data_IF_392515347188
#
_entry.id   IF_392515347188
#
_cell.length_a   1.000
_cell.length_b   1.000
_cell.length_c   1.000
_cell.angle_alpha   90.00
_cell.angle_beta   90.00
_cell.angle_gamma   90.00
#
_symmetry.space_group_name_H-M   'P 1'
#
loop_
_entity.id
_entity.type
_entity.pdbx_description
1 polymer ?
#
# COMPACT_ATOMS: atom_id res chain seq x y z
N UNK A 1 -4.17 -24.90 41.51
CA UNK A 1 -4.88 -26.32 42.15
C UNK A 1 -4.80 -27.58 40.44
N UNK A 2 -4.23 -28.20 40.52
CA UNK A 2 -3.99 -29.16 38.88
C UNK A 2 -4.48 -30.28 39.65
N UNK A 3 -4.99 -31.30 38.96
CA UNK A 3 -4.98 -32.66 39.08
C UNK A 3 -4.30 -33.08 37.54
N UNK A 4 -3.63 -33.92 37.91
CA UNK A 4 -2.77 -34.94 37.01
C UNK A 4 -3.71 -35.93 36.62
N UNK A 5 -3.24 -36.62 35.40
CA UNK A 5 -4.13 -38.15 35.10
C UNK A 5 -3.55 -38.74 34.08
N UNK A 6 -2.55 -39.59 33.96
CA UNK A 6 -1.93 -40.53 33.60
C UNK A 6 -2.80 -41.78 33.58
N UNK A 7 -3.01 -42.73 32.72
CA UNK A 7 -2.88 -44.26 32.42
C UNK A 7 -2.38 -44.38 30.69
N UNK A 8 -1.43 -44.92 30.92
CA UNK A 8 -1.06 -46.47 30.41
C UNK A 8 -1.55 -46.80 29.19
N UNK A 9 -0.28 -47.32 28.14
CA UNK A 9 -0.58 -48.36 26.90
C UNK A 9 -1.11 -49.45 27.52
N UNK A 10 -1.36 -50.25 26.87
CA UNK A 10 -0.37 -51.80 26.42
C UNK A 10 0.11 -52.28 25.13
N UNK A 11 1.31 -53.15 24.89
CA UNK A 11 1.49 -53.97 23.76
C UNK A 11 1.41 -54.42 23.62
N UNK A 12 1.65 -55.42 22.04
CA UNK A 12 2.05 -56.59 21.92
C UNK A 12 0.86 -57.05 21.20
N UNK A 13 1.39 -57.57 19.43
CA UNK A 13 0.84 -58.41 18.45
C UNK A 13 1.70 -58.61 17.25
N UNK A 14 2.67 -59.74 17.39
CA UNK A 14 3.43 -60.11 16.36
C UNK A 14 2.50 -61.01 15.26
N UNK A 15 3.60 -61.44 14.12
CA UNK A 15 3.17 -61.37 12.77
C UNK A 15 2.57 -62.58 12.26
N UNK A 16 2.04 -62.53 10.50
CA UNK A 16 2.22 -63.72 9.87
C UNK A 16 1.90 -63.43 8.54
N UNK A 17 1.82 -64.20 7.91
CA UNK A 17 2.80 -64.35 7.05
C UNK A 17 2.76 -63.89 5.94
N UNK A 18 3.50 -64.13 4.41
CA UNK A 18 3.87 -63.79 3.07
C UNK A 18 2.99 -64.67 2.35
N UNK A 19 2.61 -64.09 1.22
CA UNK A 19 2.28 -65.07 -0.08
C UNK A 19 2.33 -63.85 -1.08
N UNK A 20 3.78 -64.49 -2.07
CA UNK A 20 3.88 -64.03 -2.88
C UNK A 20 3.17 -64.08 -4.21
N UNK A 21 3.25 -63.39 -5.71
CA UNK A 21 3.66 -63.44 -7.08
C UNK A 21 2.60 -62.50 -7.57
N UNK A 22 3.39 -61.61 -8.29
CA UNK A 22 3.25 -62.02 -10.13
C UNK A 22 2.20 -60.94 -10.72
N UNK A 23 2.75 -59.90 -11.72
CA UNK A 23 1.75 -59.27 -12.53
C UNK A 23 2.50 -57.99 -12.89
N UNK A 24 3.59 -57.86 -13.46
CA UNK A 24 4.11 -57.16 -14.40
C UNK A 24 2.64 -56.67 -15.43
N UNK A 25 2.00 -55.50 -14.53
CA UNK A 25 1.18 -55.37 -15.96
C UNK A 25 1.66 -53.96 -16.49
N UNK A 26 1.92 -54.30 -17.75
CA UNK A 26 2.06 -53.01 -19.24
C UNK A 26 2.13 -51.41 -18.63
N UNK A 27 2.98 -50.71 -18.81
CA UNK A 27 2.88 -49.64 -19.03
C UNK A 27 1.70 -48.77 -19.72
N UNK A 28 0.68 -48.37 -19.45
CA UNK A 28 -0.06 -47.47 -20.21
C UNK A 28 0.87 -46.35 -21.54
N UNK A 29 0.48 -46.82 -22.65
CA UNK A 29 0.86 -46.12 -23.43
C UNK A 29 -0.05 -44.98 -23.66
N UNK A 30 0.84 -43.04 -23.90
CA UNK A 30 0.91 -42.52 -24.66
C UNK A 30 -0.46 -41.61 -24.68
N UNK A 31 -0.90 -40.50 -23.88
CA UNK A 31 -1.87 -39.51 -24.23
C UNK A 31 -3.03 -38.65 -23.42
N UNK A 32 -2.94 -39.33 -22.54
CA UNK A 32 -4.34 -38.53 -21.54
C UNK A 32 -3.16 -37.58 -20.78
N UNK A 33 -3.65 -36.39 -20.56
CA UNK A 33 -3.36 -34.89 -19.91
C UNK A 33 -3.59 -35.94 -18.62
N UNK A 34 -2.73 -36.01 -17.46
CA UNK A 34 -2.82 -36.46 -16.57
C UNK A 34 -3.87 -35.39 -15.63
N UNK A 35 -4.58 -35.39 -14.63
CA UNK A 35 -5.50 -34.41 -14.11
C UNK A 35 -4.82 -33.03 -13.96
N UNK A 36 -5.15 -32.12 -14.61
CA UNK A 36 -5.16 -30.52 -14.88
C UNK A 36 -5.04 -30.18 -12.88
N UNK A 37 -4.10 -30.10 -12.23
CA UNK A 37 -3.90 -30.02 -10.58
C UNK A 37 -3.77 -28.35 -11.05
N UNK A 38 -4.89 -27.97 -10.36
CA UNK A 38 -5.10 -26.48 -10.97
C UNK A 38 -4.04 -25.89 -10.09
N UNK A 39 -3.95 -24.96 -10.97
CA UNK A 39 -2.67 -24.51 -11.18
C UNK A 39 -2.56 -23.05 -9.47
N UNK A 40 -2.21 -22.95 -8.88
CA UNK A 40 -2.52 -22.16 -7.97
C UNK A 40 -1.96 -20.74 -8.34
N UNK A 41 -3.25 -20.07 -8.29
CA UNK A 41 -3.27 -18.81 -9.21
C UNK A 41 -3.77 -17.68 -7.74
N UNK A 42 -3.52 -16.46 -7.43
CA UNK A 42 -4.21 -15.33 -6.63
C UNK A 42 -3.88 -14.12 -7.61
N UNK A 43 -4.69 -13.34 -7.94
CA UNK A 43 -4.65 -11.96 -8.27
C UNK A 43 -4.94 -11.27 -6.88
N UNK A 44 -4.06 -9.93 -6.73
CA UNK A 44 -4.22 -9.22 -5.06
C UNK A 44 -4.36 -8.03 -6.39
N UNK A 45 -5.10 -7.09 -5.61
CA UNK A 45 -5.39 -5.70 -5.69
C UNK A 45 -5.02 -4.77 -4.43
N UNK A 46 -4.41 -4.04 -4.60
CA UNK A 46 -3.60 -2.96 -3.61
C UNK A 46 -4.39 -1.45 -4.02
N UNK A 47 -4.71 -0.74 -3.36
CA UNK A 47 -4.26 1.08 -3.52
C UNK A 47 -3.43 1.69 -3.13
N UNK A 48 -3.46 2.24 -3.73
CA UNK A 48 -2.67 3.56 -3.97
C UNK A 48 -2.57 4.45 -2.10
N UNK A 49 -1.63 5.05 -2.13
CA UNK A 49 -1.67 5.48 -0.97
C UNK A 49 -0.99 7.15 -0.69
N UNK A 50 -1.44 7.94 0.05
CA UNK A 50 -0.83 9.18 0.70
C UNK A 50 -0.69 9.41 1.66
N UNK A 51 0.96 9.45 2.31
CA UNK A 51 1.21 9.40 3.63
C UNK A 51 1.18 10.73 4.27
N UNK A 52 1.52 11.32 5.39
CA UNK A 52 1.49 12.66 6.41
C UNK A 52 0.62 13.19 6.24
N UNK A 53 0.03 13.41 5.07
CA UNK A 53 -1.67 14.23 5.27
C UNK A 53 -1.27 15.76 5.71
N UNK A 54 -0.02 16.39 5.52
CA UNK A 54 0.27 17.25 5.84
C UNK A 54 0.73 17.10 7.60
N UNK A 55 0.06 17.26 8.70
CA UNK A 55 0.82 17.07 10.04
C UNK A 55 0.91 16.12 10.55
N UNK A 56 0.63 14.88 9.98
CA UNK A 56 0.91 13.64 10.44
C UNK A 56 1.97 12.47 9.81
N UNK A 57 3.19 13.54 9.64
CA UNK A 57 4.48 13.21 9.44
C UNK A 57 4.90 11.84 9.79
N UNK A 58 5.28 10.69 9.21
CA UNK A 58 5.56 9.26 9.35
C UNK A 58 4.47 8.80 10.19
N UNK A 59 3.39 9.06 10.50
CA UNK A 59 1.97 8.29 11.36
C UNK A 59 0.74 8.44 10.46
N UNK A 60 0.57 9.52 9.69
CA UNK A 60 -0.66 9.52 8.93
C UNK A 60 -0.72 8.69 7.56
N UNK A 61 -1.75 8.16 6.91
CA UNK A 61 -1.83 7.95 5.68
C UNK A 61 -3.52 7.88 5.27
N UNK A 62 -3.65 8.07 3.98
CA UNK A 62 -4.95 7.53 3.75
C UNK A 62 -4.83 7.05 2.54
N UNK A 63 -5.34 5.98 1.95
CA UNK A 63 -5.31 5.16 0.62
C UNK A 63 -6.37 5.81 -0.03
N UNK A 64 -6.12 5.20 -1.64
CA UNK A 64 -6.42 6.47 -2.92
C UNK A 64 -6.78 5.42 -4.01
N UNK A 65 -7.86 5.38 -5.05
CA UNK A 65 -8.49 5.02 -5.98
C UNK A 65 -7.60 4.69 -7.15
N UNK A 66 -6.91 4.47 -7.16
CA UNK A 66 -5.71 4.13 -8.10
C UNK A 66 -4.74 2.51 -7.25
N UNK A 67 -5.16 1.74 -8.41
CA UNK A 67 -4.79 0.16 -8.51
C UNK A 67 -3.47 -0.54 -8.49
N UNK A 68 -2.28 -1.05 -8.14
CA UNK A 68 -1.53 -2.10 -8.52
C UNK A 68 -2.58 -3.58 -8.35
N UNK A 69 -2.26 -4.10 -9.89
CA UNK A 69 -2.71 -5.23 -9.69
C UNK A 69 -1.52 -6.60 -9.91
N UNK A 70 -1.17 -7.69 -8.88
CA UNK A 70 -0.65 -8.37 -8.96
C UNK A 70 -0.85 -9.62 -9.41
N UNK A 71 -0.97 -11.07 -10.17
CA UNK A 71 -1.19 -12.01 -10.40
C UNK A 71 0.07 -12.89 -10.46
N UNK A 72 -0.30 -13.83 -9.45
CA UNK A 72 0.77 -14.73 -9.54
C UNK A 72 0.58 -16.31 -9.65
N UNK A 73 1.06 -16.89 -10.61
CA UNK A 73 0.28 -18.12 -10.91
C UNK A 73 1.61 -19.14 -11.13
N UNK A 74 1.53 -20.79 -10.45
CA UNK A 74 2.60 -21.60 -10.23
C UNK A 74 3.00 -22.20 -11.57
N UNK A 75 3.43 -21.33 -12.51
CA UNK A 75 3.98 -22.26 -13.90
C UNK A 75 4.75 -23.21 -13.95
N UNK A 76 5.49 -23.73 -12.71
CA UNK A 76 6.47 -24.22 -12.43
C UNK A 76 8.03 -23.21 -13.13
N UNK A 77 7.85 -22.15 -13.82
CA UNK A 77 9.04 -21.33 -14.09
C UNK A 77 9.34 -19.96 -13.64
N UNK A 78 10.01 -19.93 -12.73
CA UNK A 78 10.01 -18.05 -12.39
C UNK A 78 10.40 -17.06 -13.51
N UNK A 79 9.08 -16.37 -13.68
CA UNK A 79 9.02 -15.06 -14.50
C UNK A 79 8.86 -13.36 -13.92
N UNK A 80 8.74 -12.59 -14.48
CA UNK A 80 8.00 -11.29 -14.02
C UNK A 80 7.76 -10.77 -15.46
N UNK A 81 6.81 -10.58 -15.42
CA UNK A 81 5.74 -9.75 -16.69
C UNK A 81 4.93 -8.83 -16.23
N UNK A 82 6.06 -7.29 -17.27
CA UNK A 82 5.08 -6.29 -16.96
C UNK A 82 5.69 -4.85 -17.82
N UNK A 83 4.77 -4.35 -17.86
CA UNK A 83 5.01 -3.00 -19.35
C UNK A 83 5.49 -2.00 -18.20
N UNK A 84 5.78 -1.99 -17.23
CA UNK A 84 6.38 -0.51 -16.15
C UNK A 84 7.85 -0.62 -16.31
N UNK A 85 8.08 0.17 -16.20
CA UNK A 85 10.08 0.73 -15.98
C UNK A 85 10.70 0.43 -14.93
N UNK A 86 10.13 -0.84 -14.40
CA UNK A 86 10.78 -1.90 -12.87
C UNK A 86 11.06 -3.24 -13.29
N UNK A 87 12.33 -3.50 -12.47
CA UNK A 87 13.24 -4.52 -12.55
C UNK A 87 12.13 -5.94 -12.87
N UNK A 88 12.24 -6.48 -13.63
CA UNK A 88 12.12 -7.98 -14.35
C UNK A 88 12.76 -9.17 -13.59
N UNK A 89 12.97 -9.50 -12.46
CA UNK A 89 14.39 -10.38 -11.74
C UNK A 89 13.37 -10.48 -10.53
N UNK A 90 14.49 -10.86 -9.17
CA UNK A 90 14.32 -10.87 -8.24
C UNK A 90 14.26 -10.23 -7.35
N UNK A 91 14.95 -8.44 -7.62
CA UNK A 91 15.14 -7.54 -7.75
C UNK A 91 13.68 -6.91 -7.81
N UNK A 92 12.93 -7.05 -8.34
CA UNK A 92 11.41 -6.84 -8.15
C UNK A 92 10.85 -6.41 -6.95
N UNK A 93 9.91 -5.59 -6.41
CA UNK A 93 9.90 -5.24 -4.83
C UNK A 93 8.37 -6.24 -4.78
N UNK A 94 7.74 -6.92 -5.49
CA UNK A 94 6.44 -7.53 -5.38
C UNK A 94 7.46 -8.96 -5.22
N UNK A 95 8.06 -9.29 -5.92
CA UNK A 95 8.80 -10.37 -5.86
C UNK A 95 10.20 -10.68 -4.42
N UNK A 96 10.29 -9.67 -4.37
CA UNK A 96 11.42 -9.66 -2.94
C UNK A 96 10.50 -9.47 -1.85
N UNK A 97 9.21 -8.98 -1.88
CA UNK A 97 8.39 -8.80 -0.63
C UNK A 97 7.10 -10.51 -0.63
N UNK A 98 7.33 -10.94 -1.50
CA UNK A 98 6.64 -12.22 -1.83
C UNK A 98 7.53 -13.95 -1.14
N UNK A 99 9.40 -13.09 -1.60
CA UNK A 99 10.13 -14.10 -1.27
C UNK A 99 10.39 -13.59 0.37
N UNK A 100 9.68 -12.58 1.10
CA UNK A 100 9.99 -12.73 2.22
C UNK A 100 9.36 -13.47 3.16
N UNK A 101 8.35 -14.22 2.76
CA UNK A 101 7.08 -15.21 3.11
C UNK A 101 7.31 -16.73 2.44
N UNK A 102 7.43 -16.97 1.42
CA UNK A 102 7.91 -18.04 0.64
C UNK A 102 8.70 -17.81 -0.62
N UNK A 103 9.41 -19.17 -1.13
CA UNK A 103 10.25 -19.21 -2.24
C UNK A 103 9.17 -18.53 -3.47
N UNK A 104 9.82 -17.96 -4.06
CA UNK A 104 9.26 -17.60 -5.59
C UNK A 104 9.55 -18.48 -6.71
N UNK A 105 10.21 -19.59 -6.31
CA UNK A 105 10.81 -20.60 -7.68
C UNK A 105 9.34 -20.92 -8.16
N UNK A 106 9.29 -21.08 -9.39
CA UNK A 106 8.02 -22.09 -10.24
C UNK A 106 6.94 -21.17 -10.20
N UNK A 107 6.77 -19.86 -9.83
CA UNK A 107 6.09 -19.01 -10.09
C UNK A 107 6.25 -17.69 -10.81
N UNK A 108 5.01 -17.49 -11.38
CA UNK A 108 5.12 -15.64 -13.01
C UNK A 108 4.40 -15.16 -12.29
N UNK A 109 5.01 -14.05 -11.96
CA UNK A 109 4.36 -12.65 -11.54
C UNK A 109 3.89 -11.50 -12.38
N UNK A 110 2.67 -11.12 -12.69
CA UNK A 110 2.52 -10.44 -13.67
C UNK A 110 1.75 -9.22 -13.04
N UNK A 111 2.25 -8.15 -13.49
CA UNK A 111 2.44 -6.70 -12.68
C UNK A 111 1.67 -5.88 -13.00
N UNK A 112 0.33 -5.01 -13.35
CA UNK A 112 -0.26 -3.70 -13.75
C UNK A 112 -0.57 -3.19 -12.65
N UNK A 113 -0.20 -1.50 -12.83
CA UNK A 113 -0.47 -0.22 -12.06
C UNK A 113 -0.74 0.61 -12.86
N UNK A 114 -1.91 1.44 -12.14
CA UNK A 114 -2.02 2.52 -12.05
C UNK A 114 -1.87 3.75 -11.42
N UNK A 115 -0.48 3.39 -10.46
CA UNK A 115 -0.05 4.43 -9.52
C UNK A 115 1.23 4.83 -10.03
N UNK A 116 1.57 6.12 -10.41
CA UNK A 116 2.43 6.57 -10.89
C UNK A 116 3.93 6.04 -9.95
N UNK A 117 4.62 6.15 -10.88
CA UNK A 117 6.14 5.49 -10.09
C UNK A 117 6.91 7.03 -9.73
N UNK A 118 7.75 6.74 -8.17
CA UNK A 118 8.22 7.96 -7.60
C UNK A 118 7.50 9.35 -7.82
N UNK A 119 6.30 9.20 -7.56
CA UNK A 119 5.22 10.20 -7.33
C UNK A 119 4.94 10.96 -6.17
N UNK A 120 5.27 9.59 -5.20
CA UNK A 120 5.03 10.29 -3.32
C UNK A 120 3.69 9.57 -3.54
N UNK A 121 2.87 8.75 -4.35
CA UNK A 121 1.94 7.58 -3.98
C UNK A 121 1.67 6.34 -3.40
N UNK A 122 2.81 6.07 -2.74
CA UNK A 122 2.37 4.63 -2.21
C UNK A 122 3.31 3.91 -3.23
N UNK A 123 3.64 3.69 -4.61
CA UNK A 123 3.37 2.75 -5.85
C UNK A 123 4.35 1.98 -4.90
N UNK A 124 5.71 2.09 -4.16
CA UNK A 124 6.43 0.83 -3.13
C UNK A 124 5.67 0.21 -2.01
N UNK A 125 5.10 0.97 -1.52
CA UNK A 125 3.80 0.43 -0.32
C UNK A 125 2.99 -0.94 -0.80
N UNK A 126 2.61 0.11 -2.03
CA UNK A 126 1.44 -1.42 -3.02
C UNK A 126 2.02 -2.62 -3.28
N UNK A 127 3.12 -2.41 -4.09
CA UNK A 127 4.08 -3.75 -4.67
C UNK A 127 4.58 -4.29 -3.41
N UNK A 128 5.21 -3.53 -2.28
CA UNK A 128 5.58 -4.84 -1.55
C UNK A 128 4.26 -5.20 -0.64
N UNK A 129 2.91 -4.60 -0.52
CA UNK A 129 1.68 -5.45 0.25
C UNK A 129 1.25 -6.66 -0.84
N UNK A 130 1.60 -6.21 -2.28
CA UNK A 130 0.46 -7.18 -3.44
C UNK A 130 1.50 -8.12 -3.26
N UNK A 131 2.87 -8.66 -2.84
CA UNK A 131 3.86 -9.49 -2.85
C UNK A 131 3.66 -9.93 -1.28
N UNK A 132 3.39 -9.96 -0.51
CA UNK A 132 3.28 -10.26 0.63
C UNK A 132 1.66 -10.75 1.18
N UNK A 133 0.91 -10.15 0.61
CA UNK A 133 -0.57 -10.79 0.25
C UNK A 133 -0.58 -11.78 -0.35
N UNK A 134 0.16 -12.29 -1.88
CA UNK A 134 0.44 -13.14 -2.35
C UNK A 134 0.55 -14.35 -1.85
N UNK A 135 1.77 -14.09 -1.11
CA UNK A 135 2.19 -15.81 -0.58
C UNK A 135 1.81 -16.16 0.02
N UNK A 136 1.12 -15.27 1.31
CA UNK A 136 0.38 -15.47 2.40
C UNK A 136 -0.98 -16.29 2.09
N UNK A 137 -1.43 -15.78 1.14
CA UNK A 137 -3.16 -16.12 0.95
C UNK A 137 -2.53 -17.59 0.17
N UNK A 138 -0.99 -17.79 -1.01
CA UNK A 138 -1.18 -18.55 -1.58
C UNK A 138 -0.66 -20.06 -0.76
N UNK A 139 -0.18 -19.75 0.17
CA UNK A 139 0.80 -20.68 1.61
C UNK A 139 -0.20 -20.54 2.79
N UNK A 140 -1.14 -20.05 3.20
CA UNK A 140 -1.91 -19.97 4.30
C UNK A 140 -1.34 -19.86 5.40
N UNK A 141 -0.57 -18.88 5.67
CA UNK A 141 0.72 -18.61 6.70
C UNK A 141 0.05 -17.71 8.16
N UNK A 142 -1.24 -17.05 7.58
CA UNK A 142 -1.43 -16.10 8.74
C UNK A 142 -0.46 -15.07 9.12
N UNK A 143 0.32 -14.49 8.59
CA UNK A 143 1.53 -13.72 8.40
C UNK A 143 0.97 -12.66 8.63
N UNK A 144 1.85 -12.12 10.28
CA UNK A 144 1.68 -10.21 10.33
C UNK A 144 2.25 -9.34 9.07
N UNK A 145 1.01 -9.38 7.97
CA UNK A 145 1.45 -8.35 6.73
C UNK A 145 1.94 -6.85 7.11
N UNK A 146 0.96 -6.55 8.64
CA UNK A 146 1.66 -4.83 8.05
C UNK A 146 3.19 -4.90 9.32
N UNK A 147 3.55 -5.94 10.21
CA UNK A 147 5.07 -6.20 10.59
C UNK A 147 6.17 -5.76 9.36
N UNK A 148 5.42 -7.32 8.43
CA UNK A 148 6.52 -7.49 7.32
C UNK A 148 6.54 -6.60 6.69
N UNK A 149 5.41 -6.19 6.10
CA UNK A 149 5.79 -4.44 4.95
C UNK A 149 6.29 -3.13 5.38
N UNK A 150 6.21 -3.02 6.68
CA UNK A 150 6.87 -1.94 7.15
C UNK A 150 8.08 -2.18 7.74
N UNK A 151 8.74 -3.41 8.06
CA UNK A 151 10.68 -3.54 7.60
C UNK A 151 10.74 -3.61 6.62
N UNK A 152 10.00 -3.89 5.36
CA UNK A 152 10.35 -3.47 4.02
C UNK A 152 10.84 -2.39 3.68
N UNK A 153 9.34 -1.66 3.90
CA UNK A 153 9.03 -0.43 3.57
C UNK A 153 10.24 0.81 4.37
N UNK A 154 10.18 0.42 5.71
CA UNK A 154 11.03 1.32 6.68
C UNK A 154 10.07 2.31 7.20
N UNK A 155 8.94 2.46 6.98
CA UNK A 155 8.03 2.58 7.73
C UNK A 155 6.47 2.05 7.47
N UNK A 156 5.83 2.61 8.47
CA UNK A 156 4.10 1.93 8.43
C UNK A 156 3.13 2.67 7.93
N UNK A 157 3.30 3.98 7.51
CA UNK A 157 1.75 4.87 6.96
C UNK A 157 1.73 4.19 5.96
N UNK A 158 2.39 4.44 4.21
CA UNK A 158 1.64 3.97 3.11
C UNK A 158 1.36 2.63 3.33
N UNK A 159 2.08 1.77 3.79
CA UNK A 159 1.54 0.25 3.92
C UNK A 159 0.22 -0.38 4.37
N UNK A 160 0.50 0.60 5.91
CA UNK A 160 -0.93 0.50 6.64
C UNK A 160 -2.21 0.76 5.96
N UNK A 161 -2.07 1.83 4.84
CA UNK A 161 -3.12 2.62 4.32
C UNK A 161 -3.51 1.57 3.36
N UNK A 162 -2.23 0.95 2.35
CA UNK A 162 -2.44 0.04 1.77
C UNK A 162 -3.15 -1.20 2.06
N UNK A 163 -2.91 -1.84 3.15
CA UNK A 163 -3.51 -3.04 3.87
C UNK A 163 -4.75 -2.70 4.00
N UNK A 164 -5.16 -1.67 4.87
CA UNK A 164 -6.78 -1.24 5.47
C UNK A 164 -7.47 -0.63 4.82
N UNK A 165 -7.42 0.05 3.88
CA UNK A 165 -7.53 1.31 3.17
C UNK A 165 -8.59 2.25 4.03
N UNK A 166 -9.28 3.16 3.86
CA UNK A 166 -9.55 4.25 4.31
C UNK A 166 -8.34 5.34 4.79
N UNK A 167 -8.92 6.33 6.09
CA UNK A 167 -7.56 6.78 6.39
C UNK A 167 -7.08 5.88 7.64
N UNK A 168 -5.31 5.74 8.13
CA UNK A 168 -4.81 5.46 9.33
C UNK A 168 -3.64 6.20 9.89
N UNK A 169 -4.23 5.82 11.27
CA UNK A 169 -2.99 6.67 11.74
C UNK A 169 -2.27 5.20 12.70
N UNK A 170 -0.65 5.33 12.57
CA UNK A 170 -0.16 4.43 12.97
C UNK A 170 0.72 4.93 14.43
N UNK A 171 1.09 3.75 15.23
CA UNK A 171 1.17 4.18 16.34
C UNK A 171 2.04 2.96 17.04
N UNK A 172 2.87 2.45 17.81
CA UNK A 172 3.24 1.53 18.90
C UNK A 172 3.21 0.03 17.67
N UNK A 173 3.61 0.29 16.88
CA UNK A 173 3.46 -0.73 15.77
C UNK A 173 2.26 -1.28 14.90
N UNK A 174 0.65 -0.65 15.28
CA UNK A 174 0.02 -1.53 15.41
C UNK A 174 -0.59 0.67 14.07
N UNK A 175 -1.95 -0.55 13.26
CA UNK A 175 -2.63 0.97 12.46
C UNK A 175 -4.14 1.25 12.68
N UNK A 176 -4.68 2.15 13.48
CA UNK A 176 -5.66 2.80 13.62
C UNK A 176 -6.81 3.40 12.49
N UNK A 177 -7.78 2.66 11.75
CA UNK A 177 -7.94 2.82 10.55
C UNK A 177 -9.65 3.64 11.20
N UNK A 178 -9.72 4.97 10.45
CA UNK A 178 -10.89 5.53 10.11
C UNK A 178 -11.46 5.45 8.67
N UNK A 179 -12.71 5.91 8.90
CA UNK A 179 -13.00 5.87 7.26
C UNK A 179 -13.09 7.11 6.63
N UNK A 180 -13.46 7.33 5.40
CA UNK A 180 -13.62 8.75 4.61
C UNK A 180 -14.92 9.07 4.82
N UNK A 181 -15.05 10.46 5.99
CA UNK A 181 -16.40 10.77 5.03
C UNK A 181 -17.36 11.41 4.19
N UNK A 182 -18.23 11.24 3.91
CA UNK A 182 -19.08 10.89 3.20
C UNK A 182 -19.46 12.40 2.55
N UNK A 183 -18.74 12.69 1.11
CA UNK A 183 -18.60 13.82 0.53
C UNK A 183 -17.10 14.20 0.38
N UNK A 184 -15.93 13.82 0.72
CA UNK A 184 -14.78 14.18 1.00
C UNK A 184 -14.30 13.41 -0.46
N UNK A 185 -13.66 14.09 -1.24
CA UNK A 185 -12.80 13.84 -2.39
C UNK A 185 -10.93 14.06 -2.79
N UNK A 186 -10.23 13.58 -2.99
CA UNK A 186 -9.10 13.78 -3.48
C UNK A 186 -8.90 13.84 -5.03
N UNK A 187 -8.21 14.70 -5.25
CA UNK A 187 -7.70 14.94 -6.55
C UNK A 187 -6.03 15.24 -6.52
N UNK A 188 -5.26 14.55 -7.32
CA UNK A 188 -3.92 14.03 -7.00
C UNK A 188 -3.02 15.38 -8.36
N UNK A 189 -2.73 16.43 -7.89
CA UNK A 189 -1.76 17.02 -9.16
C UNK A 189 -0.24 16.17 -8.99
N UNK A 190 0.26 15.45 -10.04
CA UNK A 190 1.08 14.76 -10.16
C UNK A 190 2.68 15.48 -11.24
N UNK A 191 3.25 15.73 -10.43
CA UNK A 191 4.32 16.62 -11.65
C UNK A 191 5.02 16.07 -12.28
N UNK A 192 5.37 16.19 -13.54
CA UNK A 192 5.85 15.16 -14.52
C UNK A 192 7.83 14.97 -14.09
N UNK A 193 8.36 15.88 -13.27
CA UNK A 193 9.50 15.57 -12.11
C UNK A 193 9.62 14.80 -11.10
N UNK A 194 10.05 13.53 -11.12
CA UNK A 194 10.27 13.06 -9.57
C UNK A 194 11.09 13.34 -8.57
N UNK A 195 10.63 12.93 -7.75
CA UNK A 195 11.61 13.32 -6.37
C UNK A 195 11.93 12.25 -5.48
N UNK A 196 13.14 11.50 -5.56
CA UNK A 196 13.33 10.77 -4.90
C UNK A 196 13.16 11.01 -3.08
N UNK A 197 12.23 9.56 -2.55
CA UNK A 197 12.26 9.21 -1.20
C UNK A 197 13.41 9.89 -0.11
N UNK A 198 14.69 9.46 -0.43
CA UNK A 198 16.07 9.71 -0.22
C UNK A 198 16.29 11.21 0.27
N UNK A 199 16.12 11.49 -0.97
CA UNK A 199 16.49 12.80 -1.19
C UNK A 199 15.36 14.07 -0.27
N UNK A 200 14.54 13.36 -0.40
CA UNK A 200 12.99 14.07 0.18
C UNK A 200 13.22 14.48 2.17
N UNK A 201 13.99 13.14 2.44
CA UNK A 201 14.32 12.43 4.02
C UNK A 201 15.45 13.32 4.19
N UNK A 202 16.22 13.48 3.20
CA UNK A 202 17.82 14.18 3.76
C UNK A 202 17.57 15.66 3.79
N UNK A 203 16.26 16.61 3.34
CA UNK A 203 16.21 17.41 3.37
C UNK A 203 15.72 17.74 4.80
N UNK A 204 15.53 17.00 5.87
CA UNK A 204 14.86 17.54 6.76
C UNK A 204 15.80 17.47 8.07
N UNK A 205 16.00 18.30 9.14
CA UNK A 205 16.59 18.31 9.87
C UNK A 205 16.24 17.15 11.29
N UNK A 206 17.81 17.02 11.75
CA UNK A 206 17.85 16.52 12.79
C UNK A 206 16.84 16.74 13.82
N UNK A 207 16.80 17.75 13.93
CA UNK A 207 15.75 18.48 15.29
C UNK A 207 14.75 19.72 14.91
N UNK A 208 13.62 19.54 15.59
CA UNK A 208 12.55 21.17 15.12
C UNK A 208 12.52 21.75 16.02
N UNK A 209 12.04 22.70 15.73
CA UNK A 209 11.52 23.64 17.10
C UNK A 209 10.41 23.07 17.90
N UNK A 210 10.83 23.29 19.66
CA UNK A 210 9.34 22.58 19.93
C UNK A 210 8.10 23.21 19.80
N UNK A 211 7.91 24.74 19.35
CA UNK A 211 6.25 25.42 18.96
C UNK A 211 5.87 24.97 17.77
N UNK A 212 7.34 24.11 16.17
CA UNK A 212 6.80 23.63 15.43
C UNK A 212 6.29 22.27 15.71
N UNK A 213 6.45 21.31 16.34
CA UNK A 213 6.27 20.13 17.54
C UNK A 213 4.78 20.16 17.79
N UNK A 214 4.95 21.23 18.45
CA UNK A 214 3.32 21.61 19.23
C UNK A 214 2.12 22.01 18.23
N UNK A 215 2.66 22.98 16.71
CA UNK A 215 1.95 23.11 15.83
C UNK A 215 1.10 21.74 15.12
N UNK A 216 2.10 20.85 14.59
CA UNK A 216 1.81 19.71 14.41
C UNK A 216 1.22 18.82 15.25
N UNK A 217 1.04 18.40 16.67
CA UNK A 217 0.48 17.72 17.31
C UNK A 217 -0.90 18.39 16.95
N UNK A 218 -1.17 19.59 17.40
CA UNK A 218 -2.23 20.26 17.38
C UNK A 218 -3.29 20.35 16.02
N UNK A 219 -2.40 20.41 14.71
CA UNK A 219 -3.14 20.11 13.82
C UNK A 219 -3.38 19.00 13.24
N UNK A 220 -3.04 17.66 14.10
CA UNK A 220 -2.75 16.23 13.79
C UNK A 220 -4.06 16.36 14.34
N UNK A 221 -4.36 16.59 15.11
CA UNK A 221 -5.55 16.41 16.31
C UNK A 221 -6.74 16.92 15.80
N UNK A 222 -6.62 18.34 14.98
CA UNK A 222 -7.89 18.94 13.83
C UNK A 222 -8.01 18.14 12.92
N UNK A 223 -7.37 17.32 12.43
CA UNK A 223 -7.76 16.74 11.26
C UNK A 223 -8.24 15.48 11.58
N UNK A 224 -7.88 14.60 12.34
CA UNK A 224 -8.56 13.60 12.96
C UNK A 224 -9.30 13.56 13.65
N UNK A 225 -10.10 14.60 14.09
CA UNK A 225 -11.40 15.22 14.34
C UNK A 225 -12.11 15.25 13.52
N UNK A 226 -11.23 16.58 12.44
CA UNK A 226 -12.56 17.07 11.22
C UNK A 226 -12.49 15.60 10.55
N UNK A 227 -11.72 14.70 10.07
CA UNK A 227 -12.44 13.23 9.90
C UNK A 227 -13.29 12.72 10.76
N UNK A 228 -13.03 12.44 11.48
CA UNK A 228 -13.71 11.56 12.30
C UNK A 228 -15.32 11.75 12.87
N UNK A 229 -15.30 13.50 12.72
CA UNK A 229 -17.36 13.98 12.62
C UNK A 229 -17.39 14.80 11.43
N UNK A 230 -16.56 14.53 10.37
CA UNK A 230 -17.72 15.32 8.66
C UNK A 230 -17.49 16.70 9.00
N UNK A 231 -16.13 17.12 10.18
CA UNK A 231 -16.34 18.22 10.03
C UNK A 231 -15.51 18.83 9.30
N UNK A 232 -15.56 20.37 7.79
CA UNK A 232 -14.94 20.63 6.74
C UNK A 232 -14.42 21.70 7.55
N UNK A 233 -14.49 22.12 8.29
CA UNK A 233 -14.00 23.19 9.22
C UNK A 233 -12.32 23.95 9.65
N UNK A 234 -12.63 22.18 10.77
CA UNK A 234 -11.84 21.01 11.71
C UNK A 234 -10.66 20.70 10.25
N UNK A 235 -11.69 19.73 9.63
CA UNK A 235 -10.44 19.19 8.13
C UNK A 235 -9.45 20.40 7.61
N UNK A 236 -10.37 21.20 7.23
CA UNK A 236 -9.68 22.54 6.44
C UNK A 236 -8.13 23.22 7.33
N UNK A 237 -8.79 23.10 8.69
CA UNK A 237 -7.18 24.03 9.57
C UNK A 237 -6.48 22.83 9.47
N UNK A 238 -6.86 21.19 10.25
CA UNK A 238 -5.83 20.53 10.09
C UNK A 238 -5.15 19.96 9.66
N UNK A 239 -5.26 20.49 7.96
CA UNK A 239 -4.07 20.18 6.94
C UNK A 239 -2.88 21.09 7.00
N UNK A 240 -2.62 21.57 8.00
CA UNK A 240 -1.41 22.57 7.67
C UNK A 240 -0.17 21.78 8.84
N UNK A 241 0.96 22.00 7.64
CA UNK A 241 2.53 21.32 8.32
C UNK A 241 3.44 22.07 8.93
N UNK A 242 4.52 22.00 9.88
CA UNK A 242 5.74 22.92 9.59
C UNK A 242 6.48 22.21 10.13
N UNK A 243 6.59 20.43 9.64
CA UNK A 243 7.76 19.69 10.32
C UNK A 243 8.67 19.14 8.73
N UNK A 244 7.70 19.27 7.58
CA UNK A 244 8.08 18.46 6.60
C UNK A 244 7.96 19.16 5.41
N UNK A 245 6.45 19.65 5.10
CA UNK A 245 6.44 20.45 3.42
C UNK A 245 7.44 21.75 3.17
N UNK A 246 7.30 22.84 4.44
CA UNK A 246 8.14 23.87 3.60
C UNK A 246 9.64 23.45 3.96
N UNK A 247 10.29 22.54 4.13
CA UNK A 247 11.53 22.29 4.71
C UNK A 247 11.68 21.39 2.99
N UNK A 248 11.24 20.70 2.50
CA UNK A 248 11.09 20.30 1.44
C UNK A 248 10.72 21.17 -0.15
N UNK A 249 10.46 21.96 0.36
CA UNK A 249 9.66 23.39 -0.63
C UNK A 249 11.26 23.38 -1.75
N UNK A 250 12.28 23.36 -1.58
CA UNK A 250 13.26 23.64 -2.44
C UNK A 250 13.03 22.23 -3.63
N UNK A 251 12.77 21.55 -3.17
CA UNK A 251 12.81 20.36 -4.39
C UNK A 251 11.71 20.22 -4.98
N UNK A 252 10.47 20.37 -4.60
CA UNK A 252 9.41 20.63 -5.29
C UNK A 252 8.70 22.11 -5.75
N UNK A 253 9.21 23.23 -6.15
CA UNK A 253 8.61 24.66 -5.38
C UNK A 253 7.53 24.73 -5.92
N UNK A 254 7.06 24.38 -6.82
CA UNK A 254 5.52 24.53 -8.00
C UNK A 254 4.68 24.07 -7.06
N UNK A 255 4.81 22.59 -7.05
CA UNK A 255 3.84 21.81 -6.05
C UNK A 255 4.01 22.21 -4.52
N UNK A 256 4.85 22.94 -3.96
CA UNK A 256 4.57 23.36 -2.54
C UNK A 256 3.74 24.97 -2.64
N UNK A 257 4.07 25.58 -3.80
CA UNK A 257 3.20 26.91 -3.75
C UNK A 257 2.02 26.83 -4.24
N UNK A 258 1.83 25.71 -5.19
CA UNK A 258 0.40 24.91 -5.51
C UNK A 258 -0.71 24.85 -4.17
N UNK A 259 0.46 23.74 -3.12
CA UNK A 259 -0.46 23.21 -2.37
C UNK A 259 -0.87 24.69 -1.25
N UNK A 260 0.31 25.52 -1.17
CA UNK A 260 -0.48 26.32 -0.25
C UNK A 260 -1.35 27.54 -0.97
N UNK A 261 -1.61 27.60 -1.91
CA UNK A 261 -2.91 28.39 -3.09
C UNK A 261 -3.94 27.62 -3.04
N UNK A 262 -4.37 26.54 -2.78
CA UNK A 262 -5.45 25.66 -3.13
C UNK A 262 -6.65 26.06 -2.13
N UNK A 263 -6.65 26.66 -1.52
CA UNK A 263 -7.76 27.23 -0.67
C UNK A 263 -8.29 28.40 -1.76
N UNK A 264 -7.29 29.21 -2.27
CA UNK A 264 -7.59 30.41 -3.15
C UNK A 264 -8.49 29.74 -4.76
N UNK A 265 -8.20 28.23 -4.36
CA UNK A 265 -8.51 27.59 -5.85
C UNK A 265 -9.69 26.81 -5.78
N UNK A 266 -10.61 27.11 -4.23
CA UNK A 266 -11.96 26.62 -4.07
C UNK A 266 -11.51 25.37 -3.18
N UNK A 267 -10.57 24.25 -2.76
CA UNK A 267 -10.33 23.42 -2.35
C UNK A 267 -10.25 24.00 -0.90
N UNK A 268 -10.50 22.64 0.31
CA UNK A 268 -10.78 22.94 1.40
C UNK A 268 -9.07 22.92 2.00
N UNK A 269 -8.00 22.31 1.23
CA UNK A 269 -6.92 23.13 1.44
C UNK A 269 -6.00 21.77 0.53
N UNK A 270 -4.71 22.05 0.59
CA UNK A 270 -3.99 20.44 -0.33
C UNK A 270 -3.01 20.65 0.85
N UNK A 271 -2.22 18.95 0.56
CA UNK A 271 -0.77 18.60 1.22
C UNK A 271 -0.03 17.64 0.59
N UNK A 272 1.33 17.72 0.70
CA UNK A 272 1.92 16.77 0.01
C UNK A 272 2.49 15.94 -0.20
N UNK A 273 1.93 14.83 -0.83
CA UNK A 273 1.79 13.73 -0.50
C UNK A 273 2.90 12.95 -0.70
N UNK A 274 3.01 11.90 0.85
CA UNK A 274 4.68 11.29 1.05
C UNK A 274 5.22 12.09 1.20
N UNK A 275 6.74 11.67 0.35
CA UNK A 275 7.95 12.38 0.32
C UNK A 275 7.76 13.59 -0.86
N UNK A 276 6.69 14.09 -1.44
CA UNK A 276 6.29 14.66 -2.81
C UNK A 276 6.36 13.55 -4.22
N UNK A 277 6.84 14.60 -5.57
CA UNK A 277 6.54 15.88 -5.37
C UNK A 277 4.81 15.67 -5.82
N UNK A 278 4.07 15.09 -5.68
CA UNK A 278 2.33 14.75 -5.80
C UNK A 278 1.88 15.81 -4.61
N UNK A 279 0.59 17.08 -5.62
CA UNK A 279 -0.29 17.46 -4.16
C UNK A 279 -1.13 16.57 -4.37
N UNK A 280 -1.51 16.35 -3.10
CA UNK A 280 -3.35 15.76 -2.81
C UNK A 280 -4.00 17.10 -2.54
N UNK A 281 -4.93 17.18 -3.53
CA UNK A 281 -5.37 18.31 -3.37
C UNK A 281 -7.24 17.70 -2.73
N UNK A 282 -7.63 18.40 -1.19
CA UNK A 282 -8.93 17.66 -0.67
C UNK A 282 -10.10 18.47 -1.59
N UNK A 283 -11.43 18.17 -1.38
CA UNK A 283 -12.05 18.96 -1.65
C UNK A 283 -13.18 18.18 -1.37
N UNK A 284 -14.64 19.45 -1.24
CA UNK A 284 -15.92 18.86 -0.76
C UNK A 284 -16.25 18.41 -2.38
N UNK A 285 -17.18 17.34 -2.36
CA UNK A 285 -17.96 16.29 -3.77
C UNK A 285 -18.35 17.89 -4.51
N UNK A 286 -19.20 18.86 -3.96
CA UNK A 286 -20.23 19.85 -4.55
C UNK A 286 -19.34 20.56 -5.41
N UNK A 287 -17.86 21.15 -4.92
CA UNK A 287 -16.63 21.49 -5.50
C UNK A 287 -15.60 20.96 -6.07
N UNK A 288 -15.73 20.22 -6.33
CA UNK A 288 -14.39 19.26 -7.02
C UNK A 288 -14.49 19.54 -8.66
N UNK A 289 -15.85 19.82 -9.13
CA UNK A 289 -16.12 20.84 -10.69
C UNK A 289 -14.97 21.98 -10.68
N UNK A 290 -15.39 22.60 -10.22
CA UNK A 290 -14.65 24.00 -10.16
C UNK A 290 -13.36 24.33 -9.55
N UNK A 291 -12.61 23.34 -8.88
CA UNK A 291 -11.66 23.56 -8.17
C UNK A 291 -10.79 22.37 -9.07
N UNK A 292 -11.34 21.48 -9.91
CA UNK A 292 -10.52 20.83 -11.47
C UNK A 292 -10.90 22.09 -12.41
N UNK A 293 -11.41 23.64 -12.81
CA UNK A 293 -11.35 23.86 -13.79
C UNK A 293 -10.23 24.99 -13.25
N UNK A 294 -10.18 25.49 -11.70
CA UNK A 294 -9.22 26.20 -11.67
C UNK A 294 -8.03 25.70 -11.11
N UNK A 295 -7.92 24.55 -11.30
CA UNK A 295 -5.96 24.29 -11.01
C UNK A 295 -5.64 24.16 -12.59
N UNK A 296 -6.66 23.54 -13.27
CA UNK A 296 -6.29 23.53 -14.68
C UNK A 296 -4.71 24.63 -15.60
N UNK A 297 -5.30 25.64 -15.35
CA UNK A 297 -4.51 26.31 -16.12
C UNK A 297 -3.06 26.68 -14.91
N UNK A 298 -3.17 26.46 -13.72
CA UNK A 298 -2.22 26.18 -12.64
C UNK A 298 -1.36 25.77 -13.18
N UNK A 299 -1.49 24.09 -13.66
CA UNK A 299 -0.45 22.63 -13.39
C UNK A 299 0.05 22.48 -15.21
N UNK A 300 -0.78 23.11 -16.32
CA UNK A 300 -0.66 23.15 -17.58
C UNK A 300 1.10 23.59 -17.79
N UNK A 301 1.52 22.20 -18.67
CA UNK A 301 2.85 21.81 -18.81
C UNK A 301 3.62 21.54 -17.92
N UNK A 302 3.38 21.17 -16.69
CA UNK A 302 4.30 20.54 -15.68
C UNK A 302 3.89 19.47 -14.70
N UNK A 303 2.25 19.37 -15.19
CA UNK A 303 1.56 18.52 -14.22
C UNK A 303 0.65 17.50 -14.72
N UNK A 304 0.34 16.41 -14.40
CA UNK A 304 -1.13 16.16 -14.65
C UNK A 304 -1.97 16.07 -13.29
N UNK A 305 -3.06 16.10 -13.61
CA UNK A 305 -4.47 16.10 -12.71
C UNK A 305 -5.03 14.71 -12.67
N UNK A 306 -5.31 13.80 -11.80
CA UNK A 306 -5.76 12.68 -11.46
C UNK A 306 -6.88 12.82 -10.45
N UNK A 307 -8.16 12.62 -10.74
CA UNK A 307 -9.27 11.96 -9.99
C UNK A 307 -8.88 10.89 -8.89
N UNK A 308 -8.32 10.90 -7.56
CA UNK A 308 -8.04 10.03 -6.74
C UNK A 308 -8.97 9.80 -5.50
N UNK A 309 -10.44 9.11 -5.74
CA UNK A 309 -11.12 9.55 -4.67
C UNK A 309 -10.50 8.93 -3.31
N UNK A 310 -10.93 9.04 -1.97
CA UNK A 310 -10.48 8.21 -0.96
C UNK A 310 -11.10 6.80 -1.15
N UNK A 311 -10.33 5.91 -0.92
CA UNK A 311 -10.46 4.92 -1.08
C UNK A 311 -10.80 3.79 0.24
N UNK A 312 -12.21 3.36 0.59
CA UNK A 312 -12.30 2.74 1.57
C UNK A 312 -12.20 1.34 1.86
N UNK A 313 -11.67 0.61 0.55
CA UNK A 313 -10.89 -0.76 0.62
C UNK A 313 -9.86 -0.73 0.76
N UNK A 314 -9.30 -1.75 1.58
CA UNK A 314 -7.56 -1.61 1.50
C UNK A 314 -7.49 -3.23 0.52
N UNK A 315 -6.30 -3.38 0.33
CA UNK A 315 -6.04 -4.34 0.25
C UNK A 315 -6.78 -5.55 -0.53
N UNK A 316 -7.00 -6.84 -1.54
CA UNK A 316 -7.29 -7.62 -1.39
C UNK A 316 -7.13 -8.90 -2.02
N UNK A 317 -7.22 -10.13 -2.36
CA UNK A 317 -7.36 -10.92 -3.32
C UNK A 317 -8.55 -11.64 -3.53
N UNK A 318 -8.62 -11.50 -5.07
CA UNK A 318 -9.90 -12.10 -5.99
C UNK A 318 -9.35 -13.73 -5.88
N UNK A 319 -11.09 -14.07 -5.78
CA UNK A 319 -11.22 -15.40 -6.06
C UNK A 319 -11.87 -15.60 -7.10
N UNK A 320 -10.48 -16.81 -8.03
CA UNK A 320 -10.56 -16.86 -8.87
C UNK A 320 -11.31 -18.66 -9.59
#
# INVERSE_FOLDING_TARGET
>A
MIPRGWRSRPEDGEPGPSSSVGGWRSRPQDGEPGPSFLRRRRVVRVPASSANLGPGFDCMAAALALHLELEVEETGQFAVETDLPVPRGRENLCVRAFERLAPAEGFTFRIRSEIPLEGGLGSSAAAIVAGLMAADHLYELDADLLKHASQLEGHSDNVAAALQGGFVICADGQATRLQSPAGLEALAVVPQEAVRTSAARAALPAEVPLSDAVFNVAHGALLTLGLARGDWDLLARGLQDRLHEQRRAKLFPRSYELARRARELGALGATISGAGPTVLVWCFYEQTGAVVAALQPEIDGWATLLRTPFEPQGAYVEEL
#
